data_IF_099975451652
#
_entry.id   IF_099975451652
#
_cell.length_a   1.000
_cell.length_b   1.000
_cell.length_c   1.000
_cell.angle_alpha   90.00
_cell.angle_beta   90.00
_cell.angle_gamma   90.00
#
_symmetry.space_group_name_H-M   'P 1'
#
loop_
_entity.id
_entity.type
_entity.pdbx_description
1 polymer ?
#
# COMPACT_ATOMS: atom_id res chain seq x y z
N UNK A 1 15.53 -7.84 12.70
CA UNK A 1 13.93 -7.56 12.69
C UNK A 1 13.55 -7.49 11.08
N UNK A 2 14.07 -6.72 10.32
CA UNK A 2 13.70 -6.95 8.76
C UNK A 2 13.69 -8.16 8.85
N UNK A 3 15.08 -8.60 9.09
CA UNK A 3 15.54 -10.32 8.03
C UNK A 3 13.91 -11.25 8.41
N UNK A 4 14.24 -11.18 10.01
CA UNK A 4 13.21 -12.16 10.35
C UNK A 4 11.59 -11.86 9.82
N UNK A 5 11.25 -11.10 9.12
CA UNK A 5 10.15 -10.49 8.96
C UNK A 5 9.70 -11.26 7.54
N UNK A 6 11.05 -10.43 6.57
CA UNK A 6 11.05 -11.21 5.33
C UNK A 6 11.44 -13.00 5.50
N UNK A 7 11.76 -13.51 6.65
CA UNK A 7 11.95 -14.64 6.52
C UNK A 7 10.11 -15.34 7.01
N UNK A 8 9.48 -14.97 7.57
CA UNK A 8 8.29 -15.45 8.02
C UNK A 8 7.13 -15.89 6.61
N UNK A 9 7.61 -15.37 5.71
CA UNK A 9 6.50 -15.47 4.74
C UNK A 9 5.43 -14.79 4.58
N UNK A 10 4.87 -14.48 5.56
CA UNK A 10 4.08 -12.88 6.05
C UNK A 10 4.06 -11.88 5.54
N UNK A 11 5.13 -11.65 5.37
CA UNK A 11 5.42 -10.14 4.73
C UNK A 11 6.45 -10.12 3.62
N UNK A 12 5.94 -9.14 2.66
CA UNK A 12 6.70 -8.85 1.69
C UNK A 12 7.05 -7.28 1.72
N UNK A 13 8.32 -7.50 1.68
CA UNK A 13 9.23 -6.39 1.51
C UNK A 13 9.53 -5.63 0.42
N UNK A 14 9.16 -4.20 0.51
CA UNK A 14 9.20 -3.37 -0.99
C UNK A 14 9.85 -2.32 -0.28
N UNK A 15 10.46 -1.39 -1.91
CA UNK A 15 11.16 -0.64 -1.51
C UNK A 15 10.38 0.87 -0.60
N UNK A 16 11.24 1.26 -0.45
CA UNK A 16 10.29 3.23 -0.11
C UNK A 16 11.28 3.63 -0.23
N UNK A 17 12.44 3.61 -2.07
CA UNK A 17 13.29 4.37 -2.17
C UNK A 17 14.65 4.66 -1.42
N UNK A 18 15.95 4.99 -1.90
CA UNK A 18 17.00 4.95 -1.22
C UNK A 18 17.34 6.66 -0.21
N UNK A 19 17.07 7.68 -0.76
CA UNK A 19 16.91 9.15 -0.44
C UNK A 19 15.99 9.93 -0.93
N UNK A 20 14.87 9.47 -1.59
CA UNK A 20 13.94 9.49 -2.32
C UNK A 20 12.65 10.13 -1.56
N UNK A 21 12.66 9.83 -0.10
CA UNK A 21 11.52 10.51 1.08
C UNK A 21 12.21 11.88 1.25
N UNK A 22 12.60 12.84 0.65
CA UNK A 22 12.73 13.88 0.98
C UNK A 22 12.05 14.85 0.09
N UNK A 23 11.99 16.58 0.89
CA UNK A 23 11.36 17.66 -0.43
C UNK A 23 12.59 18.51 -0.39
N UNK A 24 12.39 19.30 -1.80
CA UNK A 24 13.48 20.06 -2.60
C UNK A 24 12.43 21.17 -2.30
N UNK A 25 13.06 22.32 -1.98
CA UNK A 25 11.87 23.64 -2.35
C UNK A 25 10.45 23.62 -2.10
N UNK A 26 10.06 22.61 -1.06
CA UNK A 26 8.50 22.15 -0.88
C UNK A 26 8.23 21.53 -1.94
N UNK A 27 8.86 21.12 -2.86
CA UNK A 27 8.76 19.54 -3.99
C UNK A 27 9.07 18.24 -3.40
N UNK A 28 8.53 17.10 -3.67
CA UNK A 28 9.03 15.63 -3.33
C UNK A 28 10.04 15.48 -4.24
N UNK A 29 11.12 14.95 -3.62
CA UNK A 29 12.52 14.62 -4.24
C UNK A 29 12.76 14.03 -5.50
N UNK A 30 11.67 13.15 -6.18
CA UNK A 30 11.27 12.79 -7.38
C UNK A 30 10.78 13.69 -8.38
N UNK A 31 10.14 14.91 -7.98
CA UNK A 31 9.75 15.88 -8.58
C UNK A 31 10.25 17.22 -8.84
N UNK A 32 11.21 17.59 -7.66
CA UNK A 32 12.01 18.63 -7.28
C UNK A 32 12.94 18.86 -8.66
N UNK A 33 13.52 19.77 -9.15
CA UNK A 33 14.62 20.06 -10.12
C UNK A 33 15.73 20.59 -9.11
N UNK A 34 17.08 19.78 -8.55
CA UNK A 34 18.01 20.24 -8.31
C UNK A 34 18.73 21.26 -9.04
N UNK A 35 19.64 21.51 -7.76
CA UNK A 35 20.97 22.71 -8.06
C UNK A 35 22.36 21.72 -8.19
N UNK A 36 23.43 21.91 -9.11
CA UNK A 36 24.18 21.35 -8.84
C UNK A 36 24.99 22.30 -7.14
N UNK A 37 25.78 21.42 -6.57
CA UNK A 37 26.14 21.98 -6.23
C UNK A 37 27.69 22.60 -5.87
N UNK A 38 28.49 22.53 -7.06
CA UNK A 38 29.53 22.57 -7.74
C UNK A 38 29.44 23.70 -8.41
N UNK A 39 28.77 23.79 -9.24
CA UNK A 39 28.26 24.16 -10.99
C UNK A 39 27.34 25.31 -10.22
N UNK A 40 25.89 25.19 -9.28
CA UNK A 40 24.83 25.75 -8.98
C UNK A 40 23.92 25.74 -10.19
N UNK A 41 24.18 25.57 -11.20
CA UNK A 41 23.45 25.40 -12.81
C UNK A 41 22.20 24.08 -12.03
N UNK A 42 20.65 24.91 -12.43
CA UNK A 42 19.91 23.34 -12.06
C UNK A 42 19.99 22.28 -13.19
N UNK A 43 19.41 20.91 -12.75
CA UNK A 43 19.54 20.28 -13.32
C UNK A 43 18.71 20.52 -14.59
N UNK A 44 19.50 19.22 -15.45
CA UNK A 44 18.77 19.07 -17.02
C UNK A 44 17.86 17.89 -16.17
N UNK A 45 16.63 17.75 -17.47
CA UNK A 45 15.57 16.33 -17.68
C UNK A 45 16.28 15.46 -17.61
N UNK A 46 17.70 14.84 -18.26
CA UNK A 46 18.68 13.43 -18.47
C UNK A 46 19.17 12.97 -16.52
N UNK A 47 19.79 14.18 -16.22
CA UNK A 47 20.17 14.40 -14.73
C UNK A 47 19.58 14.12 -13.74
N UNK A 48 17.72 14.22 -14.39
CA UNK A 48 16.91 14.27 -13.04
C UNK A 48 16.48 12.55 -13.47
N UNK A 49 16.37 11.99 -14.49
CA UNK A 49 16.23 10.35 -14.87
C UNK A 49 16.92 9.69 -14.41
N UNK A 50 18.49 9.82 -15.04
CA UNK A 50 19.48 9.55 -14.11
C UNK A 50 19.30 9.42 -12.86
N UNK A 51 19.52 10.37 -11.58
CA UNK A 51 19.34 10.32 -10.47
C UNK A 51 18.09 9.55 -9.65
N UNK A 52 16.70 9.65 -10.66
CA UNK A 52 15.36 8.92 -10.16
C UNK A 52 15.86 6.97 -10.22
N UNK A 53 16.56 6.87 -11.02
CA UNK A 53 16.67 5.65 -11.75
C UNK A 53 17.91 4.84 -10.58
N UNK A 54 19.11 6.21 -10.77
CA UNK A 54 19.83 5.32 -9.68
C UNK A 54 19.40 5.38 -7.77
N UNK A 55 19.07 5.95 -7.44
CA UNK A 55 18.10 5.79 -6.42
C UNK A 55 17.79 4.79 -6.11
N UNK A 56 16.45 4.27 -7.61
CA UNK A 56 15.68 3.35 -7.43
C UNK A 56 16.27 1.79 -7.33
N UNK A 57 17.33 2.10 -8.45
CA UNK A 57 18.79 1.02 -8.31
C UNK A 57 19.46 0.56 -6.87
N UNK A 58 20.04 1.75 -6.36
CA UNK A 58 20.59 1.35 -5.12
C UNK A 58 19.85 0.95 -4.22
N UNK A 59 18.67 1.56 -3.93
CA UNK A 59 17.51 0.48 -2.82
C UNK A 59 17.05 -0.94 -3.14
N UNK A 60 16.94 -1.07 -4.21
CA UNK A 60 16.97 -2.18 -4.76
C UNK A 60 17.90 -3.46 -4.42
N UNK A 61 19.38 -3.07 -4.80
CA UNK A 61 20.54 -3.76 -4.15
C UNK A 61 20.48 -3.86 -3.16
N UNK A 62 20.36 -2.68 -2.19
CA UNK A 62 20.56 -2.50 -0.70
C UNK A 62 19.38 -3.54 -0.02
N UNK A 63 18.46 -3.42 -0.54
CA UNK A 63 17.37 -4.46 0.27
C UNK A 63 17.51 -5.82 -0.34
N UNK A 64 17.86 -6.19 -1.50
CA UNK A 64 18.60 -7.62 -2.02
C UNK A 64 19.27 -8.26 -0.79
N UNK A 65 20.83 -7.48 -0.70
CA UNK A 65 21.45 -8.00 -0.05
C UNK A 65 20.93 -8.03 1.22
N UNK A 66 20.02 -7.20 2.06
CA UNK A 66 19.75 -7.51 3.16
C UNK A 66 18.75 -8.55 3.37
N UNK A 67 17.45 -8.88 3.09
CA UNK A 67 16.51 -10.00 2.68
C UNK A 67 16.86 -11.15 1.68
N UNK A 68 18.04 -11.40 0.95
CA UNK A 68 18.63 -12.26 0.43
C UNK A 68 17.61 -12.03 -0.79
N UNK A 69 16.51 -11.75 -1.39
CA UNK A 69 16.21 -11.52 -2.83
C UNK A 69 15.62 -10.08 -3.11
N UNK A 70 15.36 -9.52 -4.24
CA UNK A 70 15.41 -8.49 -4.97
C UNK A 70 13.77 -7.77 -4.28
N UNK A 71 13.27 -6.58 -3.92
CA UNK A 71 12.13 -6.41 -3.68
C UNK A 71 11.29 -5.97 -5.38
N UNK A 72 10.17 -6.49 -5.34
CA UNK A 72 9.40 -6.45 -6.81
C UNK A 72 8.63 -5.52 -6.13
N UNK A 73 8.30 -4.68 -5.20
CA UNK A 73 7.21 -3.72 -4.96
C UNK A 73 7.74 -2.39 -4.58
N UNK A 74 7.40 -1.35 -5.03
CA UNK A 74 7.84 0.18 -4.47
C UNK A 74 6.93 0.96 -3.79
N UNK A 75 6.62 1.71 -3.05
CA UNK A 75 5.93 2.26 -2.20
C UNK A 75 6.91 3.85 -2.57
N UNK A 76 6.13 4.79 -3.54
CA UNK A 76 6.25 6.22 -3.59
C UNK A 76 6.28 6.45 -2.45
N UNK A 77 7.35 8.19 -1.79
CA UNK A 77 7.21 9.09 -0.93
C UNK A 77 6.28 9.53 -1.38
N UNK A 78 5.26 10.17 -0.06
CA UNK A 78 3.95 11.18 -0.90
C UNK A 78 3.22 10.61 -1.42
N UNK A 79 3.19 9.37 -2.28
CA UNK A 79 2.69 8.86 -3.08
C UNK A 79 2.66 9.44 -4.48
N UNK A 80 3.80 10.13 -4.55
CA UNK A 80 3.90 10.97 -5.99
C UNK A 80 4.65 10.18 -7.13
N UNK A 81 4.25 9.89 -8.08
CA UNK A 81 4.10 9.09 -9.28
C UNK A 81 4.10 10.22 -10.69
N UNK A 82 4.87 9.58 -12.00
CA UNK A 82 5.08 10.03 -13.01
C UNK A 82 5.46 9.19 -14.19
N UNK A 83 5.51 9.52 -15.53
CA UNK A 83 6.03 8.96 -16.46
C UNK A 83 7.48 8.30 -15.55
N UNK A 84 8.10 9.68 -16.28
CA UNK A 84 9.31 8.98 -15.71
C UNK A 84 9.93 8.49 -14.62
N UNK A 85 9.53 8.29 -13.50
CA UNK A 85 9.34 7.52 -12.33
C UNK A 85 9.01 6.10 -12.65
N UNK A 86 7.78 5.76 -13.24
CA UNK A 86 7.29 4.53 -13.69
C UNK A 86 7.97 3.76 -14.43
N UNK A 87 8.77 4.47 -15.47
CA UNK A 87 9.64 4.02 -16.41
C UNK A 87 11.20 3.53 -16.14
N UNK A 88 11.99 4.99 -15.16
CA UNK A 88 13.01 4.13 -14.20
C UNK A 88 12.30 2.94 -13.19
N UNK A 89 11.73 2.97 -12.58
CA UNK A 89 11.15 1.53 -11.97
C UNK A 89 10.89 0.21 -12.46
N UNK A 90 10.54 0.72 -14.15
CA UNK A 90 10.36 -1.05 -14.57
C UNK A 90 11.77 -1.08 -14.95
N UNK A 91 12.51 -0.20 -15.84
CA UNK A 91 14.57 -0.32 -15.48
C UNK A 91 14.70 -0.83 -14.76
N UNK A 92 14.54 -0.54 -13.10
CA UNK A 92 15.29 -0.94 -12.29
C UNK A 92 14.53 -2.25 -11.71
N UNK A 93 13.94 -2.99 -12.71
CA UNK A 93 13.02 -4.23 -12.09
C UNK A 93 12.15 -4.28 -11.09
N UNK A 94 11.48 -3.29 -11.07
CA UNK A 94 9.70 -3.62 -9.99
C UNK A 94 9.09 -3.90 -10.94
N UNK A 95 8.37 -4.18 -10.35
CA UNK A 95 6.87 -4.76 -10.78
C UNK A 95 5.52 -4.40 -10.66
N UNK A 96 5.89 -3.33 -9.93
CA UNK A 96 4.21 -2.57 -9.16
C UNK A 96 4.82 -1.90 -8.26
N UNK A 97 4.12 -0.65 -8.49
CA UNK A 97 4.24 0.37 -7.80
C UNK A 97 2.87 1.59 -7.16
N UNK A 98 2.66 1.38 -5.74
CA UNK A 98 1.64 1.86 -4.83
C UNK A 98 1.72 3.50 -4.87
N UNK A 99 0.94 3.88 -5.40
CA UNK A 99 0.85 5.59 -5.95
C UNK A 99 0.18 6.11 -4.52
N UNK A 100 0.06 7.49 -4.66
CA UNK A 100 -0.91 7.90 -4.12
C UNK A 100 -2.26 8.41 -4.03
N UNK A 101 -2.78 8.21 -4.89
CA UNK A 101 -3.78 7.75 -6.09
C UNK A 101 -4.69 7.11 -5.20
N UNK A 102 -6.14 7.73 -4.92
CA UNK A 102 -7.15 6.89 -4.07
C UNK A 102 -7.95 6.07 -5.26
N UNK A 103 -8.73 5.02 -5.20
CA UNK A 103 -9.17 3.98 -5.89
C UNK A 103 -8.76 2.25 -5.87
N UNK A 104 -9.78 1.69 -6.12
CA UNK A 104 -9.72 0.37 -5.99
C UNK A 104 -8.82 -0.22 -7.31
N UNK A 105 -8.57 -1.38 -7.01
CA UNK A 105 -7.56 -2.26 -7.56
C UNK A 105 -8.26 -3.57 -8.47
N UNK A 106 -8.07 -3.43 -10.05
CA UNK A 106 -9.02 -4.47 -10.34
C UNK A 106 -7.99 -5.01 -11.43
N UNK A 107 -8.37 -6.14 -12.29
CA UNK A 107 -7.61 -6.70 -13.31
C UNK A 107 -6.68 -6.02 -14.33
N UNK A 108 -7.29 -4.43 -14.64
CA UNK A 108 -7.30 -4.05 -15.51
C UNK A 108 -5.83 -2.66 -15.08
N UNK A 109 -6.21 -2.63 -13.64
CA UNK A 109 -5.48 -1.49 -13.06
C UNK A 109 -3.96 -1.47 -13.22
N UNK A 110 -3.07 -0.42 -13.73
CA UNK A 110 -1.42 -0.58 -14.09
C UNK A 110 -1.18 -0.98 -12.85
N UNK A 111 -0.32 -1.87 -13.33
CA UNK A 111 0.27 -2.12 -11.74
C UNK A 111 1.86 -0.81 -11.27
N UNK A 112 2.30 -0.73 -12.21
CA UNK A 112 3.20 0.62 -12.09
C UNK A 112 2.32 1.79 -11.64
N UNK A 113 1.25 1.89 -11.55
CA UNK A 113 0.38 2.75 -10.94
C UNK A 113 -0.57 2.62 -10.15
N UNK A 114 -0.85 1.43 -8.64
CA UNK A 114 -1.35 0.84 -8.10
C UNK A 114 -2.07 2.25 -6.80
N UNK A 115 -3.38 2.32 -7.17
CA UNK A 115 -4.13 3.15 -5.75
C UNK A 115 -4.07 2.50 -4.75
N UNK A 116 -3.90 3.62 -3.68
CA UNK A 116 -4.18 2.87 -2.77
C UNK A 116 -5.11 3.67 -1.82
N UNK A 117 -5.89 3.65 -0.70
CA UNK A 117 -6.28 3.75 0.14
C UNK A 117 -5.70 4.37 0.86
N UNK A 118 -6.16 6.17 1.32
CA UNK A 118 -4.97 6.93 2.65
C UNK A 118 -5.90 6.49 3.71
N UNK A 119 -5.37 6.01 5.06
CA UNK A 119 -5.43 6.27 6.22
C UNK A 119 -5.14 7.35 6.89
N UNK A 120 -6.34 7.82 7.40
CA UNK A 120 -5.79 9.04 7.85
C UNK A 120 -5.98 8.84 9.87
N UNK A 121 -5.92 9.53 10.36
CA UNK A 121 -6.03 9.12 12.14
C UNK A 121 -7.28 9.95 12.45
N UNK A 122 -8.45 9.12 12.61
CA UNK A 122 -9.59 9.26 13.08
C UNK A 122 -10.56 8.33 13.11
N UNK A 123 -11.76 8.81 13.69
CA UNK A 123 -12.67 7.11 14.14
C UNK A 123 -12.83 6.27 13.03
N UNK A 124 -12.13 5.08 13.27
CA UNK A 124 -12.88 3.86 12.38
C UNK A 124 -13.57 3.94 11.53
N UNK A 125 -14.97 3.90 12.46
CA UNK A 125 -16.32 3.67 11.31
C UNK A 125 -16.33 4.58 10.62
N UNK A 126 -16.13 6.38 10.84
CA UNK A 126 -16.05 7.18 10.32
C UNK A 126 -15.24 6.66 8.64
N UNK A 127 -13.99 5.69 8.93
CA UNK A 127 -13.31 5.63 7.49
C UNK A 127 -13.34 4.62 6.73
N UNK A 128 -13.96 3.38 7.25
CA UNK A 128 -15.14 2.56 6.93
C UNK A 128 -16.50 2.85 6.03
N UNK A 129 -17.07 3.75 6.81
CA UNK A 129 -18.28 4.22 5.53
C UNK A 129 -17.85 5.04 4.45
N UNK A 130 -17.21 5.55 4.57
CA UNK A 130 -16.52 6.54 3.43
C UNK A 130 -15.80 5.49 2.58
N UNK A 131 -15.16 4.19 2.90
CA UNK A 131 -14.77 3.47 2.04
C UNK A 131 -15.76 2.45 1.23
N UNK A 132 -16.81 2.81 1.51
CA UNK A 132 -18.02 1.66 1.42
C UNK A 132 -19.00 2.57 0.07
N UNK A 133 -18.62 4.12 0.27
CA UNK A 133 -19.34 4.48 -0.67
C UNK A 133 -18.34 5.62 -1.50
N UNK A 134 -16.64 4.76 -2.08
CA UNK A 134 -16.07 4.74 -3.38
C UNK A 134 -16.97 4.11 -4.66
N UNK A 135 -16.95 4.78 -5.64
CA UNK A 135 -17.33 4.16 -6.75
C UNK A 135 -16.65 2.87 -7.39
N UNK A 136 -17.63 1.67 -7.32
CA UNK A 136 -17.00 0.58 -7.93
C UNK A 136 -16.80 -0.52 -6.45
N UNK A 137 -17.21 -0.33 -5.02
CA UNK A 137 -17.31 -1.13 -3.95
C UNK A 137 -18.50 -1.78 -4.33
N UNK A 138 -18.55 -3.51 -4.00
CA UNK A 138 -19.85 -4.36 -3.29
C UNK A 138 -20.41 -3.01 -2.11
N UNK A 139 -21.76 -2.76 -2.53
CA UNK A 139 -22.60 -2.07 -1.65
C UNK A 139 -23.02 -3.45 -0.45
N UNK A 140 -22.57 -3.76 0.35
CA UNK A 140 -23.19 -4.30 1.39
C UNK A 140 -24.52 -4.38 1.46
N UNK A 141 -25.38 -4.98 1.28
CA UNK A 141 -26.93 -5.44 1.11
C UNK A 141 -27.13 -6.00 2.70
N UNK A 142 -27.54 -5.05 3.77
CA UNK A 142 -28.25 -5.50 5.06
C UNK A 142 -29.25 -6.30 4.19
N UNK A 143 -29.01 -7.70 4.17
CA UNK A 143 -29.99 -9.05 4.07
C UNK A 143 -30.76 -8.11 5.56
N UNK A 144 -32.00 -8.59 5.40
CA UNK A 144 -33.19 -8.33 6.98
C UNK A 144 -33.40 -9.81 7.13
N UNK A 145 -32.59 -10.23 7.98
CA UNK A 145 -33.19 -11.56 8.83
C UNK A 145 -34.74 -11.32 9.21
N UNK A 146 -35.65 -11.88 8.58
CA UNK A 146 -36.76 -12.04 9.26
C UNK A 146 -36.96 -12.67 10.46
N UNK A 147 -36.95 -11.81 11.36
CA UNK A 147 -37.70 -12.45 13.20
C UNK A 147 -38.38 -13.62 12.43
N UNK A 148 -38.46 -14.40 12.54
CA UNK A 148 -39.19 -15.41 13.23
C UNK A 148 -39.32 -15.61 14.77
N UNK A 149 -40.08 -14.95 15.44
CA UNK A 149 -40.46 -14.87 16.54
C UNK A 149 -41.28 -16.25 17.04
N UNK A 150 -40.71 -16.86 18.24
CA UNK A 150 -41.80 -17.62 19.04
C UNK A 150 -42.69 -18.69 18.62
N UNK A 151 -42.90 -19.41 19.79
CA UNK A 151 -43.42 -20.17 20.36
C UNK A 151 -43.43 -21.95 20.22
N UNK A 152 -42.54 -22.30 21.34
CA UNK A 152 -43.20 -23.57 21.88
C UNK A 152 -42.04 -23.82 23.15
N UNK A 153 -42.10 -23.96 24.35
CA UNK A 153 -41.70 -24.60 25.49
C UNK A 153 -42.45 -24.86 26.74
N UNK A 154 -42.71 -26.68 26.60
CA UNK A 154 -43.64 -27.33 27.21
C UNK A 154 -42.34 -27.42 28.98
N UNK A 155 -43.10 -26.87 29.64
CA UNK A 155 -42.08 -26.99 30.86
C UNK A 155 -43.18 -27.85 31.72
N UNK A 156 -42.80 -28.83 31.77
CA UNK A 156 -43.03 -29.74 33.60
C UNK A 156 -42.35 -31.45 33.57
N UNK A 157 -41.37 -31.03 34.36
CA UNK A 157 -41.56 -32.22 35.83
C UNK A 157 -41.39 -33.13 35.36
N UNK A 158 -40.11 -34.06 35.95
CA UNK A 158 -40.78 -35.31 37.03
C UNK A 158 -39.39 -35.05 38.01
N UNK A 159 -39.55 -35.37 39.12
CA UNK A 159 -38.78 -35.00 40.33
C UNK A 159 -38.40 -36.88 40.45
N UNK A 160 -37.32 -37.10 40.89
CA UNK A 160 -36.82 -38.22 41.77
C UNK A 160 -37.32 -39.45 41.97
N UNK A 161 -35.95 -41.24 42.29
CA UNK A 161 -36.15 -41.92 43.04
C UNK A 161 -35.98 -43.03 41.80
N UNK A 162 -35.11 -44.53 42.54
CA UNK A 162 -34.50 -45.05 43.15
C UNK A 162 -34.39 -46.27 42.60
N UNK A 163 -32.96 -46.36 42.99
CA UNK A 163 -32.25 -48.08 42.96
C UNK A 163 -33.04 -49.01 42.10
N UNK A 164 -32.28 -49.93 41.53
CA UNK A 164 -32.23 -51.10 40.71
C UNK A 164 -31.01 -52.06 40.26
#
# INVERSE_FOLDING_TARGET
MLVCLAASGLVTVGSHTHEGHSTVGGQPYYQARLHSPWTGRPETGDERRARIWNDLVVSRAVLEEIVGRPPSALSLPFGCTGREVREAARRAGFRCIFAGREGLVDRKTDLMDLPRVRWERGPLLKQLKNLGHQPGLPRYKKEKRQKQAEGYFPQSSFASFIHG
#
